data_IF_370033837588
#
_entry.id   IF_370033837588
#
_cell.length_a   1.000
_cell.length_b   1.000
_cell.length_c   1.000
_cell.angle_alpha   90.00
_cell.angle_beta   90.00
_cell.angle_gamma   90.00
#
_symmetry.space_group_name_H-M   'P 1'
#
loop_
_entity.id
_entity.type
_entity.pdbx_description
1 polymer ?
#
# COMPACT_ATOMS: atom_id res chain seq x y z
N UNK A 1 -3.71 -3.90 2.42
CA UNK A 1 -4.11 -3.40 0.88
C UNK A 1 -5.21 -4.36 0.27
N UNK A 2 -4.90 -5.72 0.32
CA UNK A 2 -5.72 -7.09 -0.42
C UNK A 2 -6.91 -6.62 0.93
N UNK A 3 -7.01 -6.97 1.71
CA UNK A 3 -8.17 -6.98 3.28
C UNK A 3 -8.96 -5.94 3.00
N UNK A 4 -8.45 -4.81 2.63
CA UNK A 4 -9.29 -3.19 2.68
C UNK A 4 -9.14 -2.70 3.85
N UNK A 5 -7.99 -2.82 4.79
CA UNK A 5 -8.15 -2.70 6.00
C UNK A 5 -7.12 -1.72 6.04
N UNK A 6 -7.61 -0.46 6.79
CA UNK A 6 -6.37 1.00 7.05
C UNK A 6 -4.94 0.16 7.33
N UNK A 7 -3.98 0.82 7.20
CA UNK A 7 -2.49 0.57 7.14
C UNK A 7 -2.07 1.57 7.60
N UNK A 8 -1.37 1.67 9.46
CA UNK A 8 -0.51 2.55 9.82
C UNK A 8 1.14 1.95 9.16
N UNK A 9 1.33 2.39 8.32
CA UNK A 9 2.76 1.98 7.84
C UNK A 9 4.16 2.84 8.53
N UNK A 10 4.96 2.32 9.20
CA UNK A 10 6.51 2.95 9.98
C UNK A 10 7.46 2.58 8.65
N UNK A 11 7.43 3.43 7.71
CA UNK A 11 8.10 2.65 6.34
C UNK A 11 8.58 4.02 5.53
N UNK A 12 9.87 3.76 4.63
CA UNK A 12 10.22 4.63 3.93
C UNK A 12 10.25 4.19 2.15
N UNK A 13 10.30 4.54 1.36
CA UNK A 13 10.43 4.33 -0.09
C UNK A 13 9.22 3.86 -0.43
N UNK A 14 9.12 2.68 -1.35
CA UNK A 14 7.83 2.03 -2.69
C UNK A 14 6.75 2.57 -1.77
N UNK A 15 6.86 1.49 -0.53
CA UNK A 15 5.60 1.11 0.50
C UNK A 15 4.95 3.00 0.56
N UNK A 16 5.76 3.26 0.94
CA UNK A 16 5.27 4.88 1.69
C UNK A 16 4.78 5.29 0.95
N UNK A 17 5.16 5.06 -0.39
CA UNK A 17 4.47 5.99 -1.60
C UNK A 17 3.02 5.06 -2.50
N UNK A 18 2.87 3.99 -2.19
CA UNK A 18 2.00 3.14 -2.20
C UNK A 18 0.56 3.38 -1.13
N UNK A 19 1.43 3.59 -0.11
CA UNK A 19 -0.15 3.78 0.97
C UNK A 19 -0.56 5.02 0.98
N UNK A 20 0.21 6.27 0.61
CA UNK A 20 0.02 7.71 0.36
C UNK A 20 -0.97 7.74 -1.01
N UNK A 21 0.08 7.05 -2.20
CA UNK A 21 -0.77 7.17 -3.80
C UNK A 21 -2.24 6.70 -3.88
N UNK A 22 -2.30 5.58 -2.94
CA UNK A 22 -3.71 4.21 -2.79
C UNK A 22 -4.46 4.92 -1.85
N UNK A 23 -4.25 5.66 -1.37
CA UNK A 23 -4.67 6.26 0.09
C UNK A 23 -5.51 5.19 0.61
N UNK A 24 -4.75 4.35 1.42
CA UNK A 24 -5.00 3.38 2.01
C UNK A 24 -4.30 3.44 3.82
N UNK A 25 -4.13 4.36 3.83
CA UNK A 25 -3.70 4.40 5.29
C UNK A 25 -2.70 6.14 5.50
N UNK A 26 -1.55 5.97 6.67
CA UNK A 26 -1.32 6.53 7.18
C UNK A 26 0.11 6.17 7.04
N UNK A 27 1.26 7.04 6.51
CA UNK A 27 2.94 6.58 6.27
C UNK A 27 3.30 8.00 7.96
N UNK A 28 4.51 6.68 8.71
CA UNK A 28 4.98 7.58 9.63
C UNK A 28 6.36 7.23 9.50
N UNK A 29 7.20 8.04 9.67
CA UNK A 29 9.00 7.54 9.27
C UNK A 29 9.39 7.14 9.98
N UNK A 30 10.55 6.10 9.65
CA UNK A 30 11.31 5.10 10.36
C UNK A 30 11.68 5.83 11.72
N UNK A 31 11.56 4.93 12.68
CA UNK A 31 12.63 5.68 13.73
C UNK A 31 11.98 6.72 15.01
N UNK A 32 10.59 7.41 14.30
CA UNK A 32 9.75 8.38 14.81
C UNK A 32 8.21 7.70 15.76
N UNK A 33 8.94 7.33 17.04
CA UNK A 33 8.05 6.74 17.90
C UNK A 33 6.84 7.70 18.08
N UNK A 34 7.06 8.74 18.41
CA UNK A 34 6.43 9.99 18.50
C UNK A 34 5.02 10.42 17.43
N UNK A 35 5.46 10.09 16.49
CA UNK A 35 4.61 10.14 15.15
C UNK A 35 3.91 9.69 15.01
N UNK A 36 4.39 7.94 15.53
CA UNK A 36 3.33 7.13 15.65
C UNK A 36 2.24 7.65 16.33
N UNK A 37 2.33 7.53 17.62
CA UNK A 37 1.55 7.34 18.55
C UNK A 37 0.44 8.77 18.33
N UNK A 38 1.06 10.19 17.63
CA UNK A 38 0.10 11.00 17.55
C UNK A 38 -0.72 10.81 16.19
N UNK A 39 -0.32 9.93 15.17
CA UNK A 39 -1.07 8.98 14.69
C UNK A 39 -2.24 8.18 15.06
N UNK A 40 -1.98 7.19 15.67
CA UNK A 40 -2.60 6.70 16.55
C UNK A 40 -4.11 7.34 17.43
N UNK A 41 -3.13 8.50 18.25
CA UNK A 41 -4.21 9.37 18.86
C UNK A 41 -5.28 9.95 18.15
N UNK A 42 -4.90 10.12 16.58
CA UNK A 42 -5.60 10.60 15.36
C UNK A 42 -6.31 10.12 15.91
N UNK A 43 -6.38 9.00 15.04
CA UNK A 43 -7.30 7.75 14.52
C UNK A 43 -8.25 7.39 15.83
N UNK A 44 -8.19 7.53 16.83
CA UNK A 44 -8.60 7.10 18.58
C UNK A 44 -9.82 8.25 18.49
N UNK A 45 -9.26 9.50 18.26
CA UNK A 45 -10.29 10.84 18.21
C UNK A 45 -11.03 10.69 17.12
N UNK A 46 -10.58 10.16 15.87
CA UNK A 46 -11.22 10.32 14.77
C UNK A 46 -11.67 8.90 13.96
N UNK A 47 -12.78 7.86 14.39
CA UNK A 47 -12.47 6.55 13.54
C UNK A 47 -12.95 6.81 12.34
N UNK A 48 -13.43 7.83 12.09
CA UNK A 48 -13.72 7.81 10.18
C UNK A 48 -12.63 7.49 9.43
N UNK A 49 -11.18 8.24 9.73
CA UNK A 49 -10.14 7.89 9.08
C UNK A 49 -9.69 6.40 9.16
N UNK A 50 -10.37 5.52 9.55
CA UNK A 50 -9.98 4.03 9.36
C UNK A 50 -10.41 3.50 8.34
N UNK A 51 -11.44 4.13 7.17
CA UNK A 51 -12.40 4.00 6.50
C UNK A 51 -11.40 4.08 5.34
N UNK A 52 -11.20 3.42 4.44
CA UNK A 52 -10.63 3.20 3.21
C UNK A 52 -11.09 2.75 1.63
N UNK A 53 -10.91 3.06 0.91
CA UNK A 53 -11.53 2.68 -0.76
C UNK A 53 -11.19 1.08 -0.80
N UNK A 54 -11.99 0.97 -1.74
CA UNK A 54 -11.44 -0.68 -2.52
C UNK A 54 -10.62 -0.46 -3.93
N UNK A 55 -9.81 0.85 -3.51
CA UNK A 55 -9.06 1.36 -4.55
C UNK A 55 -7.68 0.65 -4.14
N UNK A 56 -7.30 0.45 -3.20
CA UNK A 56 -5.65 0.02 -2.79
C UNK A 56 -6.28 -1.72 -3.38
N UNK A 57 -6.80 -2.44 -2.65
CA UNK A 57 -7.42 -3.71 -3.16
C UNK A 57 -7.59 -4.16 -4.64
N UNK A 58 -8.29 -3.01 -5.08
CA UNK A 58 -8.77 -3.50 -6.65
C UNK A 58 -6.90 -3.51 -7.13
N UNK A 59 -6.14 -2.30 -7.49
CA UNK A 59 -4.35 -2.48 -7.44
C UNK A 59 -3.87 -3.51 -7.29
N UNK A 60 -4.05 -4.21 -6.45
CA UNK A 60 -3.46 -5.54 -5.75
C UNK A 60 -4.01 -6.38 -6.77
N UNK A 61 -5.66 -6.97 -6.84
CA UNK A 61 -5.74 -7.65 -7.33
C UNK A 61 -5.48 -7.28 -9.32
N UNK A 62 -5.65 -5.93 -10.00
CA UNK A 62 -5.19 -5.76 -10.89
C UNK A 62 -3.62 -6.15 -10.78
N UNK A 63 -2.47 -5.80 -10.33
CA UNK A 63 -0.69 -5.91 -10.48
C UNK A 63 -0.23 -7.38 -10.32
N UNK A 64 -1.52 -8.18 -9.59
CA UNK A 64 -1.36 -9.52 -9.70
C UNK A 64 -1.51 -10.35 -10.53
N UNK A 65 -2.83 -9.98 -10.88
CA UNK A 65 -3.47 -10.92 -12.18
C UNK A 65 -3.67 -10.37 -13.77
N UNK A 66 -2.81 -9.31 -13.54
CA UNK A 66 -2.89 -8.79 -15.04
C UNK A 66 -1.80 -8.12 -15.21
N UNK A 67 -1.16 -7.33 -14.39
CA UNK A 67 0.01 -6.63 -14.40
C UNK A 67 1.76 -7.42 -14.61
N UNK A 68 1.71 -8.22 -13.66
CA UNK A 68 2.43 -8.97 -13.50
C UNK A 68 2.95 -10.20 -14.17
N UNK A 69 1.89 -10.70 -14.66
CA UNK A 69 2.06 -11.80 -15.57
C UNK A 69 2.42 -11.28 -17.25
N UNK A 70 1.77 -10.12 -17.62
CA UNK A 70 1.99 -9.82 -18.50
C UNK A 70 3.78 -9.10 -18.72
N UNK A 71 4.11 -8.30 -17.82
CA UNK A 71 5.42 -7.71 -17.69
C UNK A 71 5.96 -9.03 -17.47
N UNK A 72 6.02 -10.46 -16.63
CA UNK A 72 7.07 -11.17 -16.59
C UNK A 72 7.18 -11.84 -17.89
N UNK A 73 5.71 -12.25 -18.55
CA UNK A 73 5.90 -13.09 -19.84
C UNK A 73 6.72 -12.11 -20.91
N UNK A 74 6.50 -11.25 -20.83
CA UNK A 74 6.95 -10.34 -21.98
C UNK A 74 8.95 -10.12 -21.51
N UNK A 75 9.52 -10.24 -20.12
CA UNK A 75 10.99 -10.52 -19.98
C UNK A 75 10.95 -11.51 -20.25
N UNK A 76 10.67 -12.98 -19.89
CA UNK A 76 10.92 -14.12 -20.08
C UNK A 76 11.01 -14.36 -21.82
N UNK A 77 10.13 -13.73 -22.62
CA UNK A 77 10.12 -13.85 -23.89
C UNK A 77 11.66 -13.14 -24.85
N UNK A 78 11.98 -12.10 -24.27
CA UNK A 78 12.83 -11.60 -24.53
C UNK A 78 14.21 -12.19 -23.75
N UNK A 79 14.54 -12.88 -22.77
CA UNK A 79 15.29 -13.87 -22.78
C UNK A 79 15.26 -15.62 -23.13
N UNK A 80 14.32 -15.90 -24.44
CA UNK A 80 14.45 -16.84 -25.28
C UNK A 80 13.75 -17.79 -24.48
N UNK A 81 12.90 -17.63 -23.09
CA UNK A 81 12.44 -18.90 -22.20
C UNK A 81 11.00 -18.46 -22.69
N UNK A 82 10.19 -19.65 -23.43
CA UNK A 82 9.06 -20.49 -23.74
C UNK A 82 8.46 -20.39 -22.68
#
# INVERSE_FOLDING_TARGET
MANGIHITGVVKGETASLIKELNCGVVVDPEDPEALALSWKRLLNDRSQLQVSDTAREWVVTQRDEVVPQELYAFLSKLGIE
#
